data_IF_346200070419
#
_entry.id   IF_346200070419
#
_cell.length_a   1.000
_cell.length_b   1.000
_cell.length_c   1.000
_cell.angle_alpha   90.00
_cell.angle_beta   90.00
_cell.angle_gamma   90.00
#
_symmetry.space_group_name_H-M   'P 1'
#
loop_
_entity.id
_entity.type
_entity.pdbx_description
1 polymer ?
#
# COMPACT_ATOMS: atom_id res chain seq x y z
N UNK A 1 12.70 13.84 15.99
CA UNK A 1 11.55 14.24 15.43
C UNK A 1 10.43 13.76 15.86
N UNK A 2 9.60 15.48 16.10
CA UNK A 2 8.39 15.12 16.43
C UNK A 2 7.01 14.39 16.12
N UNK A 3 6.64 13.51 16.47
CA UNK A 3 5.21 12.73 16.07
C UNK A 3 4.35 12.68 15.75
N UNK A 4 3.76 14.18 15.62
CA UNK A 4 2.70 14.75 15.54
C UNK A 4 2.63 15.28 14.25
N UNK A 5 3.16 15.54 13.06
CA UNK A 5 3.21 16.11 11.72
C UNK A 5 2.17 15.58 10.79
N UNK A 6 1.96 14.00 11.56
CA UNK A 6 1.53 13.22 10.05
C UNK A 6 -0.25 13.59 10.13
N UNK A 7 -0.56 14.46 11.26
CA UNK A 7 -1.92 14.08 10.66
C UNK A 7 -2.81 15.14 10.26
N UNK A 8 -2.14 15.81 9.22
CA UNK A 8 -2.65 16.46 8.42
C UNK A 8 -2.52 16.18 7.12
N UNK A 9 -1.93 14.90 6.72
CA UNK A 9 -1.95 14.68 5.21
C UNK A 9 -3.28 13.81 5.02
N UNK A 10 -4.42 15.34 4.20
CA UNK A 10 -5.44 14.29 3.55
C UNK A 10 -5.74 13.22 2.77
N UNK A 11 -6.91 13.14 2.94
CA UNK A 11 -7.16 11.45 2.12
C UNK A 11 -6.83 11.71 0.97
N UNK A 12 -6.05 10.82 0.56
CA UNK A 12 -6.09 10.40 -1.40
C UNK A 12 -4.92 10.97 -1.37
N UNK A 13 -4.33 12.09 -0.52
CA UNK A 13 -3.33 13.00 -0.66
C UNK A 13 -1.74 12.03 -0.71
N UNK A 14 -1.32 11.21 -1.85
CA UNK A 14 -0.47 10.02 -2.41
C UNK A 14 0.91 10.99 -2.28
N UNK A 15 0.62 12.36 -3.00
CA UNK A 15 2.16 12.51 -3.30
C UNK A 15 2.87 13.16 -2.34
N UNK A 16 2.11 13.27 -1.25
CA UNK A 16 2.92 14.01 -0.13
C UNK A 16 3.36 12.61 1.18
N UNK A 17 3.40 11.24 0.43
CA UNK A 17 3.56 9.98 0.97
C UNK A 17 5.40 9.47 0.39
N UNK A 18 5.71 10.26 -0.05
CA UNK A 18 7.04 9.74 -0.63
C UNK A 18 7.15 8.81 -1.85
N UNK A 19 5.84 8.83 -2.48
CA UNK A 19 6.24 7.87 -3.59
C UNK A 19 6.82 8.77 -5.17
N UNK A 20 7.11 7.74 -6.05
CA UNK A 20 7.46 8.53 -7.13
C UNK A 20 6.47 9.10 -7.91
N UNK A 21 6.06 9.90 -9.19
CA UNK A 21 5.08 10.58 -9.74
C UNK A 21 4.20 8.84 -10.49
N UNK A 22 4.62 7.92 -10.71
CA UNK A 22 4.40 6.86 -11.07
C UNK A 22 3.64 6.33 -10.40
N UNK A 23 3.79 5.81 -9.37
CA UNK A 23 3.26 5.47 -7.96
C UNK A 23 1.80 6.27 -7.56
N UNK A 24 2.12 7.60 -7.37
CA UNK A 24 1.41 8.20 -7.20
C UNK A 24 -0.03 8.59 -7.86
N UNK A 25 0.42 8.39 -9.39
CA UNK A 25 -0.49 8.36 -10.88
C UNK A 25 -1.44 6.85 -9.92
N UNK A 26 -1.30 6.04 -10.58
CA UNK A 26 -1.63 4.58 -9.96
C UNK A 26 -2.53 4.61 -8.79
N UNK A 27 -1.94 5.06 -7.43
CA UNK A 27 -2.56 5.27 -6.69
C UNK A 27 -3.65 6.20 -6.26
N UNK A 28 -3.99 7.48 -6.99
CA UNK A 28 -4.57 8.58 -6.91
C UNK A 28 -5.62 7.83 -7.79
N UNK A 29 -5.57 7.06 -8.68
CA UNK A 29 -6.52 6.70 -9.84
C UNK A 29 -7.24 5.25 -8.98
N UNK A 30 -6.53 4.39 -8.41
CA UNK A 30 -6.82 3.60 -7.83
C UNK A 30 -8.30 3.87 -6.52
N UNK A 31 -7.94 5.12 -5.74
CA UNK A 31 -8.41 5.80 -5.01
C UNK A 31 -9.99 6.22 -5.71
N UNK A 32 -9.66 6.90 -6.50
CA UNK A 32 -10.90 7.39 -7.17
C UNK A 32 -11.76 6.72 -7.52
N UNK A 33 -11.40 5.24 -8.35
CA UNK A 33 -12.34 4.10 -9.05
C UNK A 33 -12.85 3.37 -7.56
N UNK A 34 -11.78 3.10 -6.25
CA UNK A 34 -12.46 2.26 -5.60
C UNK A 34 -13.42 2.88 -4.57
N UNK A 35 -13.37 4.79 -4.49
CA UNK A 35 -14.22 5.59 -3.90
C UNK A 35 -15.93 5.79 -4.67
N UNK A 36 -15.39 5.38 -6.17
CA UNK A 36 -16.33 5.69 -7.29
C UNK A 36 -17.56 4.20 -7.17
N UNK A 37 -16.38 3.23 -7.38
CA UNK A 37 -17.07 2.01 -6.67
C UNK A 37 -17.88 1.59 -5.67
N UNK A 38 -17.68 2.55 -4.60
CA UNK A 38 -18.08 2.29 -3.01
C UNK A 38 -18.04 0.75 -2.60
N UNK A 39 -16.41 0.64 -2.72
CA UNK A 39 -16.19 -0.49 -2.69
C UNK A 39 -14.68 -0.69 -1.34
N UNK A 40 -14.84 0.45 -0.73
CA UNK A 40 -14.18 0.64 0.39
C UNK A 40 -14.50 -0.68 1.55
N UNK A 41 -15.97 -0.73 1.39
CA UNK A 41 -16.04 -1.87 2.35
C UNK A 41 -16.05 -3.31 2.12
N UNK A 42 -15.98 -3.93 0.76
CA UNK A 42 -15.47 -4.74 0.30
C UNK A 42 -13.65 -5.55 0.43
N UNK A 43 -13.09 -4.30 0.23
CA UNK A 43 -11.48 -4.20 0.55
C UNK A 43 -11.32 -4.14 2.07
N UNK A 44 -12.17 -3.89 2.66
CA UNK A 44 -11.92 -3.82 3.87
C UNK A 44 -12.09 -5.88 4.70
N UNK A 45 -12.94 -6.19 4.35
CA UNK A 45 -13.12 -7.26 4.29
C UNK A 45 -12.61 -8.50 3.76
N UNK A 46 -12.03 -7.75 2.87
CA UNK A 46 -11.19 -8.84 1.44
C UNK A 46 -10.14 -9.67 2.39
N UNK A 47 -10.31 -11.15 1.88
CA UNK A 47 -9.02 -12.14 2.48
C UNK A 47 -8.89 -12.32 0.85
N UNK A 48 -8.49 -11.82 0.39
CA UNK A 48 -7.63 -11.92 -1.49
C UNK A 48 -5.90 -12.26 -1.11
N UNK A 49 -5.73 -13.78 -2.03
CA UNK A 49 -4.49 -13.80 -1.90
C UNK A 49 -3.50 -13.50 -2.99
N UNK A 50 -4.42 -12.95 -4.08
CA UNK A 50 -3.60 -12.31 -5.04
C UNK A 50 -4.87 -11.63 -5.73
N UNK A 51 -4.93 -9.81 -5.83
CA UNK A 51 -5.51 -9.00 -6.69
C UNK A 51 -5.07 -8.86 -8.23
N UNK A 52 -3.51 -9.62 -8.16
CA UNK A 52 -2.69 -10.05 -9.77
C UNK A 52 -3.49 -10.72 -10.61
N UNK A 53 -4.09 -11.69 -10.23
CA UNK A 53 -4.38 -13.17 -11.07
C UNK A 53 -5.81 -13.46 -10.22
N UNK A 54 -6.62 -13.03 -9.66
CA UNK A 54 -7.73 -12.96 -9.25
C UNK A 54 -8.42 -12.44 -9.76
N UNK A 55 -9.96 -13.52 -10.12
CA UNK A 55 -11.24 -12.76 -11.05
C UNK A 55 -12.03 -12.64 -9.71
N UNK A 56 -12.59 -11.42 -9.45
CA UNK A 56 -13.41 -10.91 -8.31
C UNK A 56 -14.39 -9.95 -8.91
N UNK A 57 -15.52 -10.26 -8.80
CA UNK A 57 -16.58 -9.42 -9.41
C UNK A 57 -16.58 -8.06 -8.57
N UNK A 58 -16.37 -7.93 -7.78
CA UNK A 58 -15.94 -6.34 -6.66
C UNK A 58 -15.00 -5.41 -7.53
N UNK A 59 -13.82 -6.66 -7.80
CA UNK A 59 -12.40 -5.94 -8.43
C UNK A 59 -12.79 -5.80 -9.53
N UNK A 60 -13.56 -6.21 -10.38
CA UNK A 60 -14.04 -5.83 -11.61
C UNK A 60 -14.66 -4.16 -11.74
N UNK A 61 -15.92 -4.08 -10.46
CA UNK A 61 -16.23 -3.17 -10.02
C UNK A 61 -15.68 -2.31 -10.30
N UNK A 62 -14.52 -2.08 -9.39
CA UNK A 62 -13.22 -1.17 -9.48
C UNK A 62 -12.39 -1.10 -10.73
N UNK A 63 -12.35 -1.84 -11.30
CA UNK A 63 -11.11 -1.55 -12.78
C UNK A 63 -12.32 -0.85 -14.00
N UNK A 64 -13.64 -1.02 -13.71
CA UNK A 64 -14.52 -0.01 -14.53
C UNK A 64 -14.46 1.27 -14.58
N UNK A 65 -13.62 2.13 -13.18
CA UNK A 65 -13.70 3.62 -12.78
C UNK A 65 -12.09 3.48 -12.95
N UNK A 66 -11.50 2.70 -12.89
CA UNK A 66 -10.06 2.87 -13.52
C UNK A 66 -9.71 3.61 -14.71
N UNK A 67 -8.67 4.66 -15.09
CA UNK A 67 -8.28 5.13 -15.80
C UNK A 67 -7.04 4.58 -16.38
N UNK A 68 -5.91 4.51 -15.29
CA UNK A 68 -4.74 4.13 -15.56
C UNK A 68 -4.22 2.95 -16.18
N UNK A 69 -3.76 2.89 -17.50
CA UNK A 69 -3.34 1.56 -18.35
C UNK A 69 -2.12 1.49 -18.17
N UNK A 70 -1.18 2.24 -17.63
CA UNK A 70 0.02 1.40 -17.58
C UNK A 70 0.54 0.69 -16.46
N UNK A 71 -0.53 -0.12 -15.85
CA UNK A 71 -0.13 -1.16 -14.83
C UNK A 71 0.58 -2.75 -15.62
N UNK A 72 1.33 -3.20 -14.80
CA UNK A 72 2.00 -4.56 -14.95
C UNK A 72 0.92 -5.16 -14.22
N UNK A 73 1.22 -6.33 -14.19
CA UNK A 73 -0.03 -7.59 -13.15
C UNK A 73 0.48 -7.13 -12.04
N UNK A 74 2.05 -6.67 -11.50
CA UNK A 74 2.82 -6.16 -10.74
C UNK A 74 2.28 -5.27 -9.90
N UNK A 75 2.14 -4.32 -10.35
CA UNK A 75 2.73 -2.89 -10.14
C UNK A 75 0.31 -3.12 -9.70
N UNK A 76 -0.03 -3.71 -10.50
CA UNK A 76 -1.69 -3.56 -9.96
C UNK A 76 -1.85 -4.17 -9.05
N UNK A 77 -1.19 -5.06 -9.08
CA UNK A 77 -1.50 -5.80 -7.40
C UNK A 77 -1.01 -5.27 -6.09
N UNK A 78 0.35 -4.69 -6.64
CA UNK A 78 0.24 -3.51 -5.24
C UNK A 78 -0.51 -2.41 -5.07
N UNK A 79 -0.91 -1.67 -5.99
CA UNK A 79 -1.91 -0.70 -5.78
C UNK A 79 -2.99 -0.58 -5.40
N UNK A 80 -3.60 -2.54 -5.36
CA UNK A 80 -4.84 -2.41 -5.01
C UNK A 80 -4.67 -3.06 -3.31
N UNK A 81 -3.26 -3.51 -3.20
CA UNK A 81 -3.05 -3.76 -1.84
C UNK A 81 -2.95 -2.58 -0.75
N UNK A 82 -2.50 -1.89 -1.27
CA UNK A 82 -2.08 -0.63 -0.74
C UNK A 82 -3.62 0.10 -0.39
N UNK A 83 -4.89 -0.01 -1.29
CA UNK A 83 -6.05 0.35 -0.99
C UNK A 83 -6.91 -0.47 -0.10
N UNK A 84 -6.24 -1.65 -0.13
CA UNK A 84 -6.61 -3.08 0.98
C UNK A 84 -6.30 -2.04 2.42
N UNK A 85 -5.31 -1.97 2.48
CA UNK A 85 -3.96 -1.54 3.84
C UNK A 85 -4.72 -0.25 4.29
N UNK A 86 -5.48 0.97 3.37
CA UNK A 86 -6.17 1.83 3.68
C UNK A 86 -7.96 1.70 4.34
N UNK A 87 -8.52 0.36 3.35
CA UNK A 87 -9.68 0.26 4.10
C UNK A 87 -9.45 -0.42 5.34
N UNK A 88 -8.91 -1.37 5.44
CA UNK A 88 -8.72 -1.76 6.87
C UNK A 88 -8.16 -1.37 8.03
N UNK A 89 -6.90 -0.19 7.77
CA UNK A 89 -6.10 0.71 8.77
C UNK A 89 -7.06 1.82 9.49
N UNK A 90 -7.67 2.31 7.88
CA UNK A 90 -7.88 3.70 8.27
C UNK A 90 -6.75 4.86 7.43
N UNK A 91 -6.94 5.98 7.12
CA UNK A 91 -6.21 6.82 6.33
C UNK A 91 -4.90 7.15 7.05
N UNK A 92 -5.15 7.64 8.70
CA UNK A 92 -4.34 8.46 9.37
C UNK A 92 -3.27 7.21 9.14
N UNK A 93 -4.01 6.23 9.87
CA UNK A 93 -2.69 4.93 10.91
C UNK A 93 -2.17 4.56 9.58
N UNK A 94 -2.77 4.55 7.86
CA UNK A 94 -1.98 3.75 6.92
C UNK A 94 -0.48 4.83 6.52
N UNK A 95 -0.98 6.38 6.72
CA UNK A 95 -0.24 7.18 6.22
C UNK A 95 0.84 7.21 7.62
N UNK A 96 1.03 7.03 8.75
CA UNK A 96 2.08 6.60 10.17
C UNK A 96 2.36 5.62 9.58
N UNK A 97 1.85 4.66 9.81
CA UNK A 97 2.76 2.89 9.20
C UNK A 97 3.74 3.84 7.34
N UNK A 98 2.73 4.29 6.81
CA UNK A 98 3.89 4.26 5.46
C UNK A 98 5.57 5.26 5.95
N UNK A 99 5.10 6.24 6.69
CA UNK A 99 6.53 7.17 7.59
C UNK A 99 7.20 6.10 8.15
N UNK A 100 6.51 5.40 9.02
CA UNK A 100 7.50 4.95 10.01
C UNK A 100 8.55 3.36 9.05
N UNK A 101 7.67 3.22 7.63
CA UNK A 101 8.34 2.43 6.68
C UNK A 101 9.25 2.99 5.75
N UNK A 102 9.55 4.38 5.43
CA UNK A 102 10.14 5.09 5.25
C UNK A 102 11.18 5.50 6.04
N UNK A 103 11.12 5.71 7.22
CA UNK A 103 12.07 5.80 8.01
C UNK A 103 12.83 4.68 8.59
N UNK A 104 12.51 3.46 8.70
CA UNK A 104 13.54 2.29 8.77
C UNK A 104 14.27 2.12 7.42
N UNK A 105 13.86 2.63 6.50
CA UNK A 105 14.37 2.04 5.63
C UNK A 105 15.70 2.05 5.32
N UNK A 106 16.78 3.05 5.29
CA UNK A 106 18.32 2.99 5.79
C UNK A 106 18.74 1.95 6.06
N UNK A 107 17.78 1.74 7.65
CA UNK A 107 18.65 0.64 8.69
C UNK A 107 18.27 -0.97 7.54
N UNK A 108 16.82 -0.98 7.27
CA UNK A 108 16.94 -2.13 6.27
C UNK A 108 17.85 -2.46 4.90
N UNK A 109 17.90 -1.05 4.61
CA UNK A 109 19.08 -1.59 3.30
C UNK A 109 20.42 -1.62 3.75
N UNK A 110 20.56 -1.08 5.10
CA UNK A 110 21.96 -1.52 5.89
C UNK A 110 22.12 -3.03 6.30
N UNK A 111 21.42 -3.65 6.76
CA UNK A 111 20.68 -4.82 7.28
C UNK A 111 20.91 -5.79 6.15
N UNK A 112 20.69 -5.59 4.41
CA UNK A 112 20.48 -6.33 3.46
C UNK A 112 21.06 -5.40 2.60
N UNK A 113 22.69 -5.43 2.17
CA UNK A 113 23.26 -4.83 1.00
C UNK A 113 22.88 -5.16 -0.54
N UNK A 114 22.21 -6.14 -0.37
CA UNK A 114 21.45 -6.73 -1.88
C UNK A 114 20.08 -6.47 -1.83
N UNK A 115 19.26 -5.66 -1.16
CA UNK A 115 18.08 -5.44 -1.67
C UNK A 115 17.85 -3.93 -2.79
N UNK A 116 17.07 -4.64 -3.57
CA UNK A 116 16.79 -3.67 -4.78
C UNK A 116 16.13 -2.67 -4.23
N UNK A 117 16.37 -1.22 -4.55
CA UNK A 117 16.26 0.13 -4.12
C UNK A 117 14.96 0.16 -4.47
N UNK A 118 14.15 -0.59 -4.87
CA UNK A 118 12.58 -0.77 -5.27
C UNK A 118 11.82 -1.83 -4.43
N UNK A 119 12.64 -2.96 -3.68
CA UNK A 119 11.63 -3.72 -3.11
C UNK A 119 12.14 -3.82 -1.53
N UNK A 120 12.59 -3.28 -1.15
CA UNK A 120 12.91 -3.31 0.11
C UNK A 120 11.77 -2.77 1.05
N UNK A 121 10.37 -2.00 0.82
CA UNK A 121 9.63 -1.86 1.16
C UNK A 121 8.41 -2.68 1.00
N UNK A 122 8.18 -3.73 0.12
CA UNK A 122 7.07 -4.52 -0.43
C UNK A 122 7.37 -5.43 1.18
N UNK A 123 8.50 -5.77 1.34
CA UNK A 123 8.79 -6.53 2.46
C UNK A 123 8.33 -6.09 4.16
N UNK A 124 8.68 -4.58 4.16
CA UNK A 124 8.19 -3.99 5.53
C UNK A 124 7.05 -3.55 5.42
N UNK A 125 6.02 -3.49 4.49
CA UNK A 125 4.80 -3.32 4.54
C UNK A 125 4.00 -4.34 4.32
N UNK A 126 4.51 -5.50 3.81
CA UNK A 126 3.97 -7.03 4.25
C UNK A 126 4.18 -7.44 5.32
N UNK A 127 4.86 -7.17 6.27
CA UNK A 127 5.28 -7.22 7.96
C UNK A 127 4.57 -6.35 8.54
N UNK A 128 4.36 -5.08 8.03
CA UNK A 128 3.18 -4.52 9.36
C UNK A 128 2.41 -4.76 9.02
N UNK A 129 1.67 -5.09 7.69
CA UNK A 129 0.40 -5.09 7.35
C UNK A 129 -0.14 -6.68 7.35
N UNK A 130 0.96 -7.59 7.52
CA UNK A 130 0.62 -8.98 7.38
C UNK A 130 0.97 -9.56 9.03
N UNK A 131 1.00 -9.23 10.11
CA UNK A 131 1.04 -9.61 11.40
C UNK A 131 2.09 -10.85 11.37
N UNK A 132 2.98 -10.77 10.75
CA UNK A 132 3.99 -12.30 11.15
C UNK A 132 4.84 -11.92 11.85
N UNK A 133 4.66 -12.55 13.21
CA UNK A 133 5.35 -13.07 14.58
C UNK A 133 6.23 -13.26 14.05
N UNK A 134 7.69 -12.98 13.43
CA UNK A 134 8.78 -14.02 13.61
C UNK A 134 9.28 -13.97 15.03
N UNK A 135 9.21 -14.87 15.82
CA UNK A 135 9.85 -15.19 17.11
C UNK A 135 11.20 -15.08 16.53
N UNK A 136 12.10 -14.77 17.05
CA UNK A 136 13.79 -14.35 16.57
C UNK A 136 14.15 -15.56 17.94
N UNK A 137 14.35 -16.81 17.04
CA UNK A 137 15.14 -17.33 18.28
C UNK A 137 16.41 -17.14 18.41
N UNK A 138 17.17 -16.66 19.07
CA UNK A 138 18.15 -16.33 19.49
C UNK A 138 18.32 -17.55 20.09
N UNK A 139 19.48 -18.60 18.97
CA UNK A 139 20.29 -19.21 19.84
C UNK A 139 21.85 -18.94 19.63
#
# INVERSE_FOLDING_TARGET
MDNNNYNYILPGRFSELGYDSNDVNMLDDAWAAVTKAEKWGYLKEANISSFMFGNYPEVEAINKHMKYEGHSGCSYGWTMRQMEGIAKLGWQEYVVARFAAVDRYPAIKAANPGLPEKLGWETAVCRVMGGIKTEIKTD
#
